data_IF_108353058091
#
_entry.id   IF_108353058091
#
_cell.length_a   1.000
_cell.length_b   1.000
_cell.length_c   1.000
_cell.angle_alpha   90.00
_cell.angle_beta   90.00
_cell.angle_gamma   90.00
#
_symmetry.space_group_name_H-M   'P 1'
#
loop_
_entity.id
_entity.type
_entity.pdbx_description
1 polymer ?
#
# COMPACT_ATOMS: atom_id res chain seq x y z
N UNK A 1 18.93 -19.92 -6.65
CA UNK A 1 20.65 -19.65 -5.46
C UNK A 1 20.30 -18.21 -5.75
N UNK A 2 20.92 -18.38 -4.57
CA UNK A 2 20.89 -16.66 -4.17
C UNK A 2 22.62 -16.51 -3.76
N UNK A 3 22.56 -15.34 -4.94
CA UNK A 3 23.88 -15.18 -5.41
C UNK A 3 24.33 -13.59 -4.83
N UNK A 4 25.59 -13.77 -4.25
CA UNK A 4 26.02 -12.09 -3.38
C UNK A 4 26.80 -11.69 -4.72
N UNK A 5 27.87 -12.19 -5.68
CA UNK A 5 28.61 -11.48 -6.26
C UNK A 5 28.11 -10.50 -7.67
N UNK A 6 28.33 -10.01 -8.54
CA UNK A 6 28.17 -9.10 -9.25
C UNK A 6 27.43 -9.83 -10.43
N UNK A 7 26.38 -9.19 -10.59
CA UNK A 7 25.51 -9.94 -12.18
C UNK A 7 26.26 -10.67 -13.24
N UNK A 8 27.46 -9.31 -13.57
CA UNK A 8 28.36 -9.45 -14.74
C UNK A 8 29.40 -10.75 -14.20
N UNK A 9 29.60 -11.03 -13.39
CA UNK A 9 30.25 -12.13 -13.14
C UNK A 9 30.03 -13.38 -12.25
N UNK A 10 28.42 -13.83 -12.95
CA UNK A 10 27.63 -14.71 -13.16
C UNK A 10 28.45 -16.07 -13.83
N UNK A 11 28.84 -16.87 -13.31
CA UNK A 11 29.70 -18.10 -13.61
C UNK A 11 28.90 -18.76 -14.83
N UNK A 12 29.85 -19.55 -15.51
CA UNK A 12 29.08 -20.27 -16.40
C UNK A 12 28.54 -21.13 -16.35
N UNK A 13 27.64 -21.85 -17.12
CA UNK A 13 26.73 -22.67 -16.79
C UNK A 13 25.22 -22.17 -15.67
N UNK A 14 25.63 -20.78 -15.38
CA UNK A 14 24.60 -20.35 -14.43
C UNK A 14 23.80 -18.86 -15.26
N UNK A 15 22.59 -18.88 -15.19
CA UNK A 15 22.03 -17.20 -15.83
C UNK A 15 21.37 -17.04 -14.15
N UNK A 16 20.86 -15.37 -14.52
CA UNK A 16 20.46 -14.45 -13.69
C UNK A 16 18.53 -15.02 -14.08
N UNK A 17 17.79 -15.16 -12.85
CA UNK A 17 16.45 -15.47 -13.29
C UNK A 17 15.62 -13.88 -13.14
N UNK A 18 15.54 -13.81 -14.80
CA UNK A 18 15.46 -12.32 -15.61
C UNK A 18 14.27 -13.13 -16.03
N UNK A 19 13.49 -14.27 -16.54
CA UNK A 19 12.19 -14.49 -17.61
C UNK A 19 13.35 -14.80 -18.75
N UNK A 20 14.68 -15.30 -18.98
CA UNK A 20 15.28 -15.13 -20.09
C UNK A 20 15.74 -16.31 -19.98
N UNK A 21 16.61 -17.60 -21.44
CA UNK A 21 17.12 -18.75 -20.84
C UNK A 21 15.42 -19.76 -20.11
N UNK A 22 14.67 -19.31 -20.37
CA UNK A 22 13.45 -20.55 -19.40
C UNK A 22 13.82 -20.46 -18.03
N UNK A 23 14.59 -19.09 -17.58
CA UNK A 23 14.70 -19.05 -16.14
C UNK A 23 13.08 -18.32 -15.62
N UNK A 24 12.87 -17.99 -14.51
CA UNK A 24 11.85 -17.25 -14.10
C UNK A 24 12.20 -15.90 -13.90
N UNK A 25 11.00 -15.16 -13.70
CA UNK A 25 11.82 -13.44 -13.38
C UNK A 25 11.47 -13.47 -12.12
N UNK A 26 12.89 -13.35 -11.12
CA UNK A 26 12.35 -13.21 -9.96
C UNK A 26 13.14 -11.83 -9.57
N UNK A 27 13.23 -10.65 -10.76
CA UNK A 27 14.03 -9.36 -10.00
C UNK A 27 13.09 -8.75 -9.33
N UNK A 28 13.38 -7.54 -8.58
CA UNK A 28 12.22 -7.30 -7.45
C UNK A 28 11.34 -7.81 -6.98
N UNK A 29 11.30 -9.22 -6.45
CA UNK A 29 10.62 -10.34 -6.26
C UNK A 29 10.90 -10.87 -4.75
N UNK A 30 10.07 -10.75 -3.70
CA UNK A 30 10.15 -11.38 -2.35
C UNK A 30 9.38 -12.86 -2.72
N UNK A 31 10.58 -13.93 -2.47
CA UNK A 31 9.71 -15.15 -3.02
C UNK A 31 9.39 -16.14 -1.57
N UNK A 32 7.84 -16.69 -2.24
CA UNK A 32 7.33 -17.20 -1.13
C UNK A 32 7.29 -18.81 -1.25
N UNK A 33 7.26 -19.78 -0.36
CA UNK A 33 7.02 -21.05 -0.68
C UNK A 33 5.44 -21.28 -1.35
N UNK A 34 5.92 -22.10 -2.59
CA UNK A 34 4.48 -22.61 -3.32
C UNK A 34 4.07 -24.53 -2.74
N UNK A 35 3.17 -24.53 -3.16
CA UNK A 35 2.70 -25.91 -2.83
C UNK A 35 1.84 -26.47 -1.86
N UNK A 36 1.07 -25.48 -1.58
CA UNK A 36 -0.34 -25.23 -0.71
C UNK A 36 -1.57 -23.92 -0.90
N UNK A 37 -0.91 -23.05 -0.43
CA UNK A 37 -1.94 -22.08 -0.29
C UNK A 37 -1.47 -21.14 -2.12
N UNK A 38 -0.02 -21.25 -2.61
CA UNK A 38 0.05 -20.51 -3.70
C UNK A 38 0.83 -21.58 -4.24
N UNK A 39 0.24 -21.36 -5.72
CA UNK A 39 0.83 -21.93 -6.75
C UNK A 39 1.74 -21.84 -7.75
N UNK A 40 3.07 -22.77 -7.99
CA UNK A 40 4.38 -22.28 -8.92
C UNK A 40 3.90 -20.55 -9.43
N UNK A 41 4.85 -20.31 -9.32
CA UNK A 41 5.09 -18.91 -10.23
C UNK A 41 3.79 -17.61 -10.11
N UNK A 42 2.68 -18.05 -9.51
CA UNK A 42 2.26 -17.21 -8.34
C UNK A 42 2.63 -15.51 -8.72
N UNK A 43 2.05 -15.20 -8.34
CA UNK A 43 2.44 -13.32 -8.31
C UNK A 43 1.26 -12.40 -7.66
N UNK A 44 2.25 -11.67 -6.80
CA UNK A 44 1.09 -10.94 -6.03
C UNK A 44 1.75 -9.95 -4.94
N UNK A 45 1.27 -9.10 -4.67
CA UNK A 45 1.66 -7.87 -3.25
C UNK A 45 1.60 -6.74 -4.09
N UNK A 46 2.71 -5.34 -3.25
CA UNK A 46 2.72 -4.23 -4.08
C UNK A 46 4.09 -3.54 -2.94
N UNK A 47 4.89 -2.70 -3.87
CA UNK A 47 5.79 -2.13 -2.91
C UNK A 47 5.49 -0.82 -2.36
N UNK A 48 4.33 -0.23 -2.39
CA UNK A 48 2.81 0.54 -2.17
C UNK A 48 1.94 0.60 -1.63
N UNK A 49 1.05 1.16 -0.98
CA UNK A 49 -0.09 0.89 -1.03
C UNK A 49 -0.69 2.76 -0.09
N UNK A 50 -2.25 2.36 -0.74
CA UNK A 50 -2.99 3.76 -0.03
C UNK A 50 -4.19 2.77 1.03
N UNK A 51 -4.27 3.24 2.22
CA UNK A 51 -5.87 3.32 2.65
C UNK A 51 -7.14 4.40 2.11
N UNK A 52 -7.99 3.59 1.68
CA UNK A 52 -9.16 4.05 1.90
C UNK A 52 -9.62 4.66 3.59
N UNK A 53 -10.55 5.01 3.74
CA UNK A 53 -11.01 5.34 4.96
C UNK A 53 -12.62 6.19 4.50
N UNK A 54 -13.53 5.74 5.62
CA UNK A 54 -14.95 5.85 5.90
C UNK A 54 -14.79 5.84 7.28
N UNK A 55 -15.55 7.78 7.72
CA UNK A 55 -16.16 7.95 8.78
C UNK A 55 -17.76 7.37 9.14
N UNK A 56 -18.11 7.07 10.33
CA UNK A 56 -19.58 7.30 10.55
C UNK A 56 -19.87 9.32 10.29
N UNK A 57 -21.01 9.21 9.87
CA UNK A 57 -21.86 10.61 9.69
C UNK A 57 -21.72 11.13 11.73
N UNK A 58 -21.30 12.49 11.79
CA UNK A 58 -20.99 13.14 13.00
C UNK A 58 -22.00 14.61 13.23
N UNK A 59 -22.69 15.42 13.87
CA UNK A 59 -22.94 16.25 13.80
C UNK A 59 -21.62 16.75 15.05
N UNK A 60 -21.79 18.30 14.50
CA UNK A 60 -21.42 19.94 15.42
C UNK A 60 -22.11 20.54 16.00
N UNK A 61 -22.56 20.54 17.45
CA UNK A 61 -23.59 21.31 17.35
C UNK A 61 -22.81 22.62 18.33
N UNK A 62 -23.30 23.40 17.91
CA UNK A 62 -22.59 24.87 18.20
C UNK A 62 -24.06 25.21 19.29
N UNK A 63 -23.67 25.31 20.29
CA UNK A 63 -24.12 25.87 21.80
C UNK A 63 -24.22 27.62 21.97
N UNK A 64 -25.51 27.92 22.01
CA UNK A 64 -25.84 29.23 21.80
C UNK A 64 -25.84 29.31 23.11
N UNK A 65 -25.16 30.36 23.84
CA UNK A 65 -25.53 30.97 24.81
C UNK A 65 -27.12 31.03 25.36
N UNK A 66 -27.76 30.99 26.64
CA UNK A 66 -28.61 31.88 27.46
C UNK A 66 -28.92 32.96 26.70
N UNK A 67 -30.09 33.31 26.10
CA UNK A 67 -30.45 34.59 26.07
C UNK A 67 -30.07 35.56 24.79
N UNK A 68 -29.82 34.89 23.39
CA UNK A 68 -29.17 35.48 22.71
C UNK A 68 -29.84 35.96 21.51
N UNK A 69 -30.56 37.23 21.21
CA UNK A 69 -30.69 37.46 20.11
C UNK A 69 -30.20 38.06 19.06
N UNK A 70 -29.66 37.28 18.13
CA UNK A 70 -28.70 37.38 17.25
C UNK A 70 -27.89 38.82 16.54
N UNK A 71 -26.88 38.95 16.94
CA UNK A 71 -26.48 40.36 16.26
C UNK A 71 -26.83 40.16 14.89
N UNK A 72 -27.73 40.47 14.60
CA UNK A 72 -28.07 40.62 12.83
C UNK A 72 -29.58 40.20 12.73
N UNK A 73 -30.17 40.79 11.49
CA UNK A 73 -32.01 40.04 11.57
C UNK A 73 -32.29 38.70 11.50
N UNK A 74 -31.11 37.41 12.27
CA UNK A 74 -31.25 36.29 12.14
C UNK A 74 -31.58 35.93 13.34
N UNK A 75 -33.21 35.33 13.53
CA UNK A 75 -33.72 35.04 14.83
C UNK A 75 -32.43 34.25 15.22
N UNK A 76 -32.60 33.52 16.62
CA UNK A 76 -32.06 32.51 17.13
C UNK A 76 -32.16 31.23 16.64
N UNK A 77 -30.94 30.51 16.24
CA UNK A 77 -30.92 29.62 15.90
C UNK A 77 -30.64 28.37 16.61
N UNK A 78 -31.82 27.20 16.64
CA UNK A 78 -31.95 26.34 17.74
C UNK A 78 -31.05 25.24 17.23
N UNK A 79 -29.82 25.37 16.73
CA UNK A 79 -28.83 24.16 15.85
C UNK A 79 -28.58 24.38 14.65
N UNK A 80 -27.27 25.68 14.29
CA UNK A 80 -26.85 25.67 13.39
C UNK A 80 -25.98 23.96 12.91
N UNK A 81 -26.57 22.84 12.74
CA UNK A 81 -25.91 21.65 12.26
C UNK A 81 -25.00 21.98 11.47
N UNK A 82 -23.52 21.68 11.26
CA UNK A 82 -22.16 21.59 10.69
C UNK A 82 -22.17 20.36 9.92
N UNK A 83 -23.00 20.26 8.92
CA UNK A 83 -22.86 19.00 7.86
C UNK A 83 -22.68 17.55 8.31
N UNK A 84 -23.97 16.73 8.53
CA UNK A 84 -24.32 15.15 8.47
C UNK A 84 -23.33 14.06 7.41
N UNK A 85 -22.49 14.83 6.49
CA UNK A 85 -21.95 14.53 5.52
C UNK A 85 -20.54 13.37 6.22
N UNK A 86 -21.12 11.88 5.53
CA UNK A 86 -19.44 10.96 5.62
C UNK A 86 -18.33 11.52 5.29
N UNK A 87 -17.29 11.45 5.96
CA UNK A 87 -15.95 11.98 5.55
C UNK A 87 -15.47 10.63 4.54
N UNK A 88 -15.45 11.00 3.32
CA UNK A 88 -14.69 9.84 2.81
C UNK A 88 -13.01 10.09 2.24
N UNK A 89 -12.02 9.29 1.88
CA UNK A 89 -10.79 9.95 1.57
C UNK A 89 -9.83 8.59 1.65
N UNK A 90 -9.01 8.72 1.07
CA UNK A 90 -7.66 8.30 0.73
C UNK A 90 -6.44 8.50 1.61
N UNK A 91 -5.71 7.79 2.23
CA UNK A 91 -3.91 7.86 2.55
C UNK A 91 -3.41 8.39 1.14
N UNK A 92 -2.18 9.41 1.09
CA UNK A 92 -1.40 9.26 0.75
C UNK A 92 -0.47 7.75 0.63
N UNK A 93 0.36 7.92 -1.01
CA UNK A 93 1.20 6.26 -1.00
C UNK A 93 2.19 6.45 -0.16
N UNK A 94 2.26 4.93 0.79
CA UNK A 94 3.53 4.67 1.24
C UNK A 94 3.82 3.16 1.04
N UNK A 95 5.36 3.71 1.06
CA UNK A 95 6.22 1.90 0.85
C UNK A 95 6.11 1.34 2.05
N UNK A 96 5.69 0.19 1.80
CA UNK A 96 5.57 -1.34 2.55
C UNK A 96 7.25 -1.84 2.34
N UNK A 97 7.81 -1.85 2.10
CA UNK A 97 9.74 -2.73 2.07
C UNK A 97 10.29 -2.74 3.21
N UNK A 98 9.99 -3.97 3.99
CA UNK A 98 10.76 -4.03 4.75
C UNK A 98 12.27 -3.51 4.48
N UNK A 99 12.82 -3.74 5.30
CA UNK A 99 14.99 -3.50 5.58
C UNK A 99 14.80 -4.86 4.70
N UNK A 100 15.71 -4.56 4.11
CA UNK A 100 16.63 -5.82 2.90
C UNK A 100 17.27 -5.76 2.56
N UNK A 101 18.07 -7.14 2.10
CA UNK A 101 19.26 -7.24 1.10
C UNK A 101 19.10 -7.68 0.17
N UNK A 102 19.21 -6.61 -0.83
CA UNK A 102 19.11 -7.16 -2.13
C UNK A 102 20.30 -8.63 -2.94
N UNK A 103 20.01 -9.90 -2.93
CA UNK A 103 20.81 -10.44 -3.47
C UNK A 103 20.46 -11.21 -5.37
N UNK A 104 21.07 -11.58 -6.24
CA UNK A 104 20.58 -12.03 -7.11
C UNK A 104 20.18 -13.46 -6.74
N UNK A 105 18.73 -13.87 -7.68
CA UNK A 105 18.94 -15.12 -8.08
C UNK A 105 19.36 -15.41 -9.23
N UNK A 106 19.83 -16.44 -8.83
CA UNK A 106 20.76 -17.42 -10.24
C UNK A 106 19.70 -18.52 -10.59
N UNK A 107 20.04 -19.41 -11.71
CA UNK A 107 20.01 -21.03 -11.68
C UNK A 107 20.17 -21.69 -12.74
N UNK A 108 20.73 -22.86 -12.49
CA UNK A 108 21.77 -23.35 -13.57
C UNK A 108 20.96 -23.80 -14.67
N UNK A 109 21.73 -23.31 -16.17
CA UNK A 109 21.22 -23.51 -17.11
C UNK A 109 22.16 -24.60 -18.01
N UNK A 110 21.23 -25.55 -18.91
CA UNK A 110 21.61 -26.68 -19.71
C UNK A 110 23.63 -26.24 -20.30
#
# INVERSE_FOLDING_TARGET
VLWSGAIVDIPAGWALCDGNNGTPDLRNRFVIGAGDTYAPDATGGSAVHTHDFTSDAHDHGIPQAAGCPGAGPNPCLDGLDTNTEVATGTTDEDGVLPPYLALAYIMKVP
#
